data_IF_512373884907
#
_entry.id   IF_512373884907
#
_cell.length_a   1.000
_cell.length_b   1.000
_cell.length_c   1.000
_cell.angle_alpha   90.00
_cell.angle_beta   90.00
_cell.angle_gamma   90.00
#
_symmetry.space_group_name_H-M   'P 1'
#
loop_
_entity.id
_entity.type
_entity.pdbx_description
1 polymer ?
#
# COMPACT_ATOMS: atom_id res chain seq x y z
N UNK A 1 7.42 -4.40 3.34
CA UNK A 1 8.19 -4.98 3.34
C UNK A 1 8.90 -5.53 4.79
N UNK A 2 9.03 -7.00 4.84
CA UNK A 2 9.97 -7.40 5.57
C UNK A 2 10.65 -8.39 4.98
N UNK A 3 11.88 -7.60 5.55
CA UNK A 3 13.18 -8.60 4.72
C UNK A 3 13.04 -10.35 5.38
N UNK A 4 12.39 -10.94 5.97
CA UNK A 4 12.18 -12.23 6.03
C UNK A 4 11.25 -12.90 5.45
N UNK A 5 10.75 -12.17 5.08
CA UNK A 5 8.74 -12.54 4.20
C UNK A 5 8.57 -11.73 2.91
N UNK A 6 9.46 -12.04 2.23
CA UNK A 6 9.48 -11.12 0.76
C UNK A 6 8.19 -11.94 -0.20
N UNK A 7 7.60 -12.23 0.74
CA UNK A 7 6.34 -13.06 -0.94
C UNK A 7 5.31 -12.28 -1.37
N UNK A 8 4.62 -11.08 -0.53
CA UNK A 8 3.99 -9.85 -0.50
C UNK A 8 4.79 -9.12 -1.87
N UNK A 9 5.97 -8.77 -1.99
CA UNK A 9 7.26 -8.41 -2.97
C UNK A 9 7.17 -8.86 -4.17
N UNK A 10 7.67 -10.37 -3.92
CA UNK A 10 7.78 -10.97 -4.89
C UNK A 10 6.25 -10.86 -6.12
N UNK A 11 5.33 -11.31 -5.47
CA UNK A 11 4.05 -10.97 -5.97
C UNK A 11 4.06 -9.86 -6.50
N UNK A 12 4.04 -8.31 -6.04
CA UNK A 12 4.43 -7.09 -6.83
C UNK A 12 5.00 -7.27 -8.22
N UNK A 13 5.77 -7.91 -7.97
CA UNK A 13 7.20 -7.56 -9.06
C UNK A 13 6.68 -8.92 -10.42
N UNK A 14 6.01 -9.93 -9.83
CA UNK A 14 5.29 -10.49 -10.74
C UNK A 14 4.03 -10.39 -11.84
N UNK A 15 3.66 -8.78 -10.93
CA UNK A 15 2.30 -7.77 -12.06
C UNK A 15 3.06 -6.72 -12.86
N UNK A 16 4.71 -6.74 -12.59
CA UNK A 16 5.30 -5.85 -13.74
C UNK A 16 5.16 -5.88 -14.90
N UNK A 17 5.06 -5.22 -16.05
CA UNK A 17 5.18 -5.43 -17.34
C UNK A 17 6.28 -5.83 -17.96
N UNK A 18 7.36 -5.83 -17.53
CA UNK A 18 8.91 -6.67 -18.15
C UNK A 18 9.52 -7.09 -16.93
N UNK A 19 10.51 -8.06 -17.21
CA UNK A 19 10.96 -9.23 -16.65
C UNK A 19 12.03 -8.04 -15.71
N UNK A 20 12.58 -8.21 -14.86
CA UNK A 20 13.97 -7.48 -14.21
C UNK A 20 13.34 -5.54 -13.99
N UNK A 21 12.51 -5.32 -13.27
CA UNK A 21 11.20 -4.17 -13.56
C UNK A 21 12.38 -3.19 -12.54
N UNK A 22 12.60 -2.04 -13.03
CA UNK A 22 12.77 -0.48 -11.73
C UNK A 22 11.58 -0.61 -11.02
N UNK A 23 12.19 -0.63 -10.12
CA UNK A 23 11.15 -0.22 -8.94
C UNK A 23 11.82 0.72 -7.83
N UNK A 24 10.95 2.02 -7.74
CA UNK A 24 11.44 3.19 -7.02
C UNK A 24 10.08 3.42 -5.81
N UNK A 25 11.18 3.13 -5.05
CA UNK A 25 10.23 2.94 -3.58
C UNK A 25 10.44 4.80 -3.12
N UNK A 26 9.59 4.97 -2.41
CA UNK A 26 9.23 6.64 -2.34
C UNK A 26 9.01 6.96 -0.78
N UNK A 27 9.52 6.87 0.40
CA UNK A 27 10.06 7.23 1.25
C UNK A 27 9.66 8.41 2.05
N UNK A 28 9.13 8.85 1.28
CA UNK A 28 8.01 10.57 1.88
C UNK A 28 7.67 10.53 3.25
N UNK A 29 6.69 9.64 3.25
CA UNK A 29 5.72 9.16 4.70
C UNK A 29 6.71 9.07 5.85
N UNK A 30 7.72 8.51 5.53
CA UNK A 30 8.53 8.86 6.65
C UNK A 30 9.97 9.37 6.74
N UNK A 31 9.90 11.26 6.00
CA UNK A 31 10.86 12.12 5.90
C UNK A 31 11.83 11.68 5.09
N UNK A 32 12.15 10.59 4.31
CA UNK A 32 13.21 10.05 3.54
C UNK A 32 14.04 9.25 4.51
N UNK A 33 13.74 8.85 5.47
CA UNK A 33 14.74 8.08 6.35
C UNK A 33 15.48 7.44 5.83
N UNK A 34 16.72 7.50 5.74
CA UNK A 34 18.11 6.64 5.46
C UNK A 34 18.00 5.47 5.58
N UNK A 35 17.44 4.89 7.16
CA UNK A 35 17.26 3.66 7.88
C UNK A 35 16.38 3.00 6.93
N UNK A 36 15.37 3.08 6.33
CA UNK A 36 14.26 2.77 5.54
C UNK A 36 14.29 2.89 3.94
N UNK A 37 15.04 3.46 3.60
CA UNK A 37 16.02 3.37 2.49
C UNK A 37 16.98 1.83 2.78
N UNK A 38 17.91 2.02 3.22
CA UNK A 38 18.49 0.82 3.38
C UNK A 38 18.14 -0.59 3.88
N UNK A 39 16.63 -0.44 4.80
CA UNK A 39 16.04 -1.39 4.77
C UNK A 39 15.50 -2.06 3.36
N UNK A 40 14.94 -1.00 2.51
CA UNK A 40 14.56 -1.01 1.15
C UNK A 40 15.43 -2.08 0.22
N UNK A 41 16.45 -1.41 -0.12
CA UNK A 41 17.86 -2.14 -0.53
C UNK A 41 18.15 -3.02 -0.23
N UNK A 42 18.26 -3.34 1.49
CA UNK A 42 18.49 -5.06 1.31
C UNK A 42 17.21 -5.96 1.22
N UNK A 43 16.40 -5.31 0.88
CA UNK A 43 14.83 -6.65 0.51
C UNK A 43 15.18 -6.81 -0.75
N UNK A 44 15.36 -5.33 -1.19
CA UNK A 44 14.81 -5.59 -3.26
C UNK A 44 16.17 -5.79 -3.59
N UNK A 45 17.39 -6.01 -3.06
CA UNK A 45 18.66 -6.52 -4.05
C UNK A 45 18.55 -7.45 -4.23
N UNK A 46 18.34 -8.73 -3.15
CA UNK A 46 17.60 -10.13 -3.33
C UNK A 46 16.60 -10.44 -5.01
N UNK A 47 15.74 -9.37 -4.73
CA UNK A 47 14.84 -9.96 -5.83
C UNK A 47 15.44 -9.47 -7.14
N UNK A 48 14.62 -10.10 -8.63
CA UNK A 48 14.83 -9.86 -9.80
C UNK A 48 14.27 -8.67 -10.12
N UNK A 49 14.73 -7.76 -9.73
CA UNK A 49 14.18 -6.37 -9.96
C UNK A 49 15.93 -4.98 -10.21
N UNK A 50 15.48 -3.65 -10.33
CA UNK A 50 16.10 -2.56 -10.33
C UNK A 50 15.71 -1.98 -9.38
N UNK A 51 16.11 -1.92 -7.87
CA UNK A 51 15.90 -1.28 -7.06
C UNK A 51 16.46 0.53 -6.78
N UNK A 52 15.52 1.53 -6.84
CA UNK A 52 15.84 2.50 -6.68
C UNK A 52 15.17 3.43 -5.97
N UNK A 53 15.21 4.57 -5.40
CA UNK A 53 14.63 5.30 -4.51
C UNK A 53 14.84 6.61 -5.32
N UNK A 54 13.28 7.52 -4.49
CA UNK A 54 13.47 8.63 -5.11
C UNK A 54 12.89 9.22 -3.63
N UNK A 55 13.73 10.26 -2.93
CA UNK A 55 13.48 11.34 -2.31
C UNK A 55 13.22 12.86 -2.58
N UNK A 56 11.77 13.15 -2.02
CA UNK A 56 11.18 14.23 -2.06
C UNK A 56 11.58 15.52 -1.32
N UNK A 57 12.06 15.36 -0.14
CA UNK A 57 12.94 16.25 0.78
C UNK A 57 14.53 16.44 0.30
N UNK A 58 14.72 15.95 -0.20
CA UNK A 58 16.28 16.33 -0.92
C UNK A 58 15.56 16.94 -2.22
N UNK A 59 15.86 17.90 -2.81
CA UNK A 59 15.86 18.26 -4.07
C UNK A 59 15.72 17.08 -5.18
N UNK A 60 14.59 16.62 -5.61
CA UNK A 60 14.98 15.52 -6.79
C UNK A 60 15.34 16.01 -8.07
N UNK A 61 15.96 14.78 -8.55
CA UNK A 61 16.25 15.08 -9.96
C UNK A 61 14.96 15.06 -10.53
N UNK A 62 15.18 15.47 -12.25
CA UNK A 62 13.48 15.34 -12.48
C UNK A 62 12.74 14.99 -12.03
N UNK A 63 11.67 14.69 -11.62
CA UNK A 63 10.64 14.14 -10.98
C UNK A 63 9.70 13.32 -12.28
N UNK A 64 9.55 13.90 -13.25
CA UNK A 64 8.86 13.71 -14.64
C UNK A 64 9.59 12.41 -15.15
N UNK A 65 11.14 12.97 -15.52
CA UNK A 65 11.84 11.81 -15.92
C UNK A 65 11.81 10.25 -15.02
N UNK A 66 11.95 10.34 -13.82
CA UNK A 66 12.14 8.98 -12.85
C UNK A 66 11.17 8.56 -13.22
N UNK A 67 9.82 9.40 -13.05
CA UNK A 67 8.47 8.27 -12.79
C UNK A 67 8.34 7.68 -14.36
N UNK A 68 8.88 8.18 -15.43
CA UNK A 68 8.78 7.98 -16.38
C UNK A 68 9.45 6.44 -16.58
N UNK A 69 10.65 6.44 -16.21
CA UNK A 69 11.38 5.17 -15.95
C UNK A 69 10.94 3.91 -14.90
N UNK A 70 9.50 4.20 -14.50
CA UNK A 70 9.03 3.07 -13.25
C UNK A 70 8.21 2.34 -13.96
N UNK A 71 8.59 1.32 -13.75
CA UNK A 71 7.46 -0.20 -13.66
C UNK A 71 6.76 -0.60 -12.53
N UNK A 72 7.29 -0.23 -11.61
CA UNK A 72 6.43 -0.37 -9.79
C UNK A 72 7.23 0.92 -9.29
N UNK A 73 6.21 1.75 -8.42
CA UNK A 73 6.05 2.58 -7.29
C UNK A 73 5.64 2.03 -6.48
N UNK A 74 7.08 2.15 -5.08
CA UNK A 74 6.53 1.53 -3.72
C UNK A 74 6.69 2.19 -2.84
N UNK A 75 5.31 2.67 -2.37
CA UNK A 75 5.20 3.83 -1.21
C UNK A 75 5.12 3.33 0.36
N UNK A 76 6.24 3.93 0.82
CA UNK A 76 6.85 3.53 2.00
C UNK A 76 5.65 3.86 3.23
N UNK A 77 5.45 3.61 4.65
CA UNK A 77 4.73 4.03 5.73
C UNK A 77 5.20 5.35 6.32
N UNK A 78 4.74 6.28 7.30
CA UNK A 78 4.65 6.76 7.90
C UNK A 78 3.38 7.89 8.23
N UNK A 79 3.95 9.29 7.96
CA UNK A 79 3.13 10.33 8.22
C UNK A 79 2.24 10.64 7.11
N UNK A 80 0.78 9.81 6.74
CA UNK A 80 0.25 10.36 5.63
C UNK A 80 0.09 11.44 4.92
N UNK A 81 -0.35 12.58 6.06
CA UNK A 81 -0.26 14.45 6.00
C UNK A 81 0.39 14.92 5.25
N UNK A 82 1.71 14.62 6.22
CA UNK A 82 2.59 15.14 5.07
C UNK A 82 3.34 14.37 4.18
N UNK A 83 3.22 13.70 4.08
CA UNK A 83 3.82 12.63 2.66
C UNK A 83 2.67 13.57 1.02
N UNK A 84 1.20 13.56 2.17
CA UNK A 84 0.47 14.24 0.75
C UNK A 84 0.61 15.68 0.67
N UNK A 85 0.73 16.48 1.36
CA UNK A 85 1.34 17.98 1.41
C UNK A 85 2.05 17.96 0.32
N UNK A 86 3.62 17.37 0.66
CA UNK A 86 4.95 17.20 -0.10
C UNK A 86 4.13 17.05 -1.89
N UNK A 87 3.46 16.00 -1.43
CA UNK A 87 3.11 15.37 -3.25
C UNK A 87 2.19 16.23 -4.32
N UNK A 88 1.27 17.23 -3.14
CA UNK A 88 0.67 17.79 -3.88
C UNK A 88 1.62 19.02 -4.20
N UNK A 89 2.34 19.22 -3.59
CA UNK A 89 2.97 20.73 -3.56
C UNK A 89 4.62 20.38 -4.63
N UNK A 90 4.94 19.21 -5.20
CA UNK A 90 5.67 19.17 -5.92
C UNK A 90 4.44 18.79 -7.42
N UNK A 91 3.19 18.43 -7.62
CA UNK A 91 2.24 17.84 -8.16
C UNK A 91 2.96 16.28 -8.31
N UNK A 92 3.34 15.62 -7.29
CA UNK A 92 3.43 14.07 -7.86
C UNK A 92 2.52 13.59 -7.80
N UNK A 93 1.31 14.00 -6.90
CA UNK A 93 0.16 13.19 -7.52
C UNK A 93 -0.06 12.64 -8.45
N UNK A 94 0.06 13.96 -9.52
CA UNK A 94 -0.75 14.05 -10.94
C UNK A 94 0.26 13.34 -11.69
N UNK A 95 1.58 13.28 -11.20
CA UNK A 95 2.71 12.20 -12.37
C UNK A 95 2.25 10.89 -12.13
N UNK A 96 1.54 10.53 -10.56
CA UNK A 96 1.54 9.26 -10.20
C UNK A 96 0.08 8.60 -11.33
N UNK A 97 -0.64 9.42 -11.13
CA UNK A 97 -2.07 9.17 -11.63
C UNK A 97 -1.77 9.30 -13.20
N UNK A 98 -1.15 9.29 -13.74
CA UNK A 98 -0.33 9.52 -15.16
C UNK A 98 -0.03 7.98 -15.40
N UNK A 99 1.06 7.99 -14.63
CA UNK A 99 1.66 6.66 -14.00
C UNK A 99 1.32 5.14 -14.26
N UNK A 100 -0.10 5.51 -13.52
CA UNK A 100 -1.37 4.14 -13.32
C UNK A 100 -1.77 3.91 -14.46
N UNK A 101 -2.39 5.20 -14.89
CA UNK A 101 -2.94 4.92 -16.31
C UNK A 101 -2.30 4.76 -17.46
N UNK A 102 -1.04 4.86 -17.35
CA UNK A 102 -0.16 4.18 -18.14
C UNK A 102 0.39 2.46 -17.95
N UNK A 103 -0.14 1.51 -16.78
CA UNK A 103 0.20 0.24 -16.17
C UNK A 103 1.63 0.79 -15.54
N UNK A 104 1.81 1.74 -14.67
CA UNK A 104 2.75 1.55 -13.79
C UNK A 104 2.24 0.79 -12.54
N UNK A 105 2.84 -0.34 -12.20
CA UNK A 105 1.87 -1.07 -10.87
C UNK A 105 2.32 0.14 -9.63
N UNK A 106 1.28 0.44 -8.73
CA UNK A 106 1.59 1.63 -7.99
C UNK A 106 0.81 0.57 -6.50
N UNK A 107 2.30 0.45 -5.83
CA UNK A 107 1.92 -0.29 -4.33
C UNK A 107 2.46 0.14 -3.22
N UNK A 108 2.07 -0.06 -1.84
CA UNK A 108 2.53 0.27 -0.93
C UNK A 108 2.48 -0.51 0.63
N UNK A 109 2.61 0.16 2.12
CA UNK A 109 2.00 -0.20 2.87
C UNK A 109 2.07 1.25 3.80
N UNK A 110 1.49 0.75 4.97
CA UNK A 110 0.78 1.98 6.19
C UNK A 110 0.02 3.04 4.85
N UNK A 111 1.02 4.01 5.36
CA UNK A 111 0.27 5.58 4.33
C UNK A 111 0.33 5.39 2.73
N UNK A 112 1.23 4.33 2.12
CA UNK A 112 1.38 3.75 1.50
C UNK A 112 0.96 2.96 0.40
N UNK A 113 -0.26 2.21 1.54
CA UNK A 113 -1.46 1.55 1.28
C UNK A 113 -2.75 2.52 1.24
N UNK A 114 -3.01 3.28 2.20
CA UNK A 114 -3.86 4.19 2.28
C UNK A 114 -4.00 5.48 1.26
N UNK A 115 -2.83 5.90 0.90
CA UNK A 115 -2.95 6.86 0.18
C UNK A 115 -3.78 6.90 -1.13
N UNK A 116 -4.24 5.75 -2.07
CA UNK A 116 -4.32 5.60 -3.04
C UNK A 116 -6.18 5.98 -3.37
N UNK A 117 -6.75 5.58 -1.96
CA UNK A 117 -8.23 5.56 -1.94
C UNK A 117 -8.63 7.03 -1.51
N UNK A 118 -9.79 7.02 -1.89
CA UNK A 118 -10.48 8.37 -1.52
C UNK A 118 -10.22 9.24 -0.24
N UNK A 119 -10.26 8.26 0.91
CA UNK A 119 -10.02 8.43 2.74
C UNK A 119 -9.34 7.15 3.17
N UNK A 120 -7.98 7.29 3.70
CA UNK A 120 -7.29 6.58 4.54
C UNK A 120 -7.88 7.25 6.39
N UNK A 121 -7.55 5.72 7.07
CA UNK A 121 -7.68 5.58 8.52
C UNK A 121 -6.50 5.80 8.93
N UNK A 122 -6.24 7.09 9.68
CA UNK A 122 -4.77 7.35 10.10
C UNK A 122 -5.04 8.15 10.94
N UNK A 123 -3.44 8.22 11.87
CA UNK A 123 -3.11 8.93 13.03
C UNK A 123 -2.15 10.10 12.82
N UNK A 124 -1.89 10.41 11.62
CA UNK A 124 -0.83 11.63 10.98
C UNK A 124 -1.25 12.89 11.75
N UNK A 125 -2.77 12.79 12.18
CA UNK A 125 -2.68 14.22 12.39
C UNK A 125 -3.07 14.23 14.01
N UNK A 126 -2.89 13.03 14.81
CA UNK A 126 -2.69 12.90 16.09
C UNK A 126 -3.46 11.51 16.58
N UNK A 127 -4.85 11.69 16.53
CA UNK A 127 -5.59 10.63 17.11
C UNK A 127 -5.84 9.81 15.91
N UNK A 128 -6.09 8.73 16.02
CA UNK A 128 -6.84 7.85 14.78
C UNK A 128 -7.95 8.22 14.01
N UNK A 129 -8.48 8.64 12.95
CA UNK A 129 -9.56 9.32 12.13
C UNK A 129 -9.18 9.60 10.91
N UNK A 130 -10.53 9.97 10.10
CA UNK A 130 -10.64 9.94 8.49
C UNK A 130 -9.80 11.19 8.21
N UNK A 131 -9.09 10.92 6.86
CA UNK A 131 -8.24 11.86 6.09
C UNK A 131 -8.40 11.61 4.29
N UNK A 132 -8.95 12.75 3.64
CA UNK A 132 -8.85 12.86 2.61
C UNK A 132 -7.50 12.37 1.85
N UNK A 133 -7.65 11.43 0.74
CA UNK A 133 -6.20 10.79 0.11
C UNK A 133 -6.52 11.38 -1.06
N UNK A 134 -6.08 10.55 -2.57
CA UNK A 134 -5.28 10.89 -3.63
C UNK A 134 -6.95 10.45 -4.61
N UNK A 135 -7.92 9.29 -3.70
CA UNK A 135 -8.77 8.78 -4.96
C UNK A 135 -8.61 8.34 -6.10
N UNK A 136 -7.68 7.55 -5.87
CA UNK A 136 -7.89 6.86 -7.05
C UNK A 136 -8.45 5.62 -7.20
N UNK A 137 -8.59 5.05 -5.76
CA UNK A 137 -9.69 4.11 -5.43
C UNK A 137 -10.87 4.51 -4.77
N UNK A 138 -12.06 4.03 -5.20
CA UNK A 138 -13.32 4.44 -4.02
C UNK A 138 -13.51 3.93 -2.45
N UNK A 139 -13.89 5.18 -1.74
CA UNK A 139 -13.93 4.27 -0.60
C UNK A 139 -12.57 4.82 0.43
N UNK A 140 -12.99 4.12 1.41
CA UNK A 140 -11.28 4.17 2.66
C UNK A 140 -10.70 2.91 2.73
N UNK A 141 -9.45 3.18 3.47
CA UNK A 141 -8.87 2.12 3.51
C UNK A 141 -8.27 2.23 5.18
N UNK A 142 -8.07 1.15 5.79
CA UNK A 142 -7.62 1.06 6.94
C UNK A 142 -6.33 -0.21 7.39
N UNK A 143 -5.32 0.36 6.83
CA UNK A 143 -4.28 -0.80 7.35
C UNK A 143 -3.89 -0.95 8.95
N UNK A 144 -3.05 -2.29 9.76
CA UNK A 144 -2.68 -2.79 10.72
C UNK A 144 -4.34 -2.88 11.43
N UNK A 145 -4.76 -3.81 10.97
CA UNK A 145 -6.22 -3.68 11.95
C UNK A 145 -6.37 -4.80 12.78
N UNK A 146 -5.34 -5.54 12.99
CA UNK A 146 -4.95 -6.43 13.94
C UNK A 146 -3.89 -6.50 14.54
N UNK A 147 -3.42 -5.59 14.33
CA UNK A 147 -1.65 -5.10 15.22
C UNK A 147 -1.56 -4.08 15.86
N UNK A 148 -3.06 -2.93 15.73
CA UNK A 148 -3.86 -1.78 16.70
C UNK A 148 -4.51 -1.94 17.33
N UNK A 149 -4.66 -2.18 18.35
CA UNK A 149 -6.42 -2.37 19.36
C UNK A 149 -7.14 -1.41 19.17
N UNK A 150 -6.59 -0.51 19.03
CA UNK A 150 -7.76 0.88 18.73
C UNK A 150 -8.21 1.15 17.01
N UNK A 151 -7.59 0.30 16.33
CA UNK A 151 -7.92 -0.01 15.00
C UNK A 151 -9.06 0.21 14.39
N UNK A 152 -9.07 -1.29 14.69
CA UNK A 152 -10.86 -1.86 14.53
C UNK A 152 -11.86 -0.88 14.85
N UNK A 153 -12.17 -0.63 16.12
CA UNK A 153 -12.89 0.17 16.67
C UNK A 153 -12.91 1.25 16.37
N UNK A 154 -12.16 1.59 15.84
CA UNK A 154 -12.35 3.48 15.60
C UNK A 154 -12.67 3.30 13.80
N UNK A 155 -12.31 2.55 13.27
CA UNK A 155 -13.08 2.34 12.16
C UNK A 155 -13.90 1.89 11.45
N UNK A 156 -14.76 1.30 12.44
CA UNK A 156 -16.34 1.15 12.56
C UNK A 156 -17.34 2.46 13.38
N UNK A 157 -16.42 3.05 14.43
CA UNK A 157 -17.16 4.31 14.95
C UNK A 157 -17.25 4.95 13.32
N UNK A 158 -16.07 5.45 13.01
CA UNK A 158 -16.24 6.54 11.41
C UNK A 158 -17.04 6.10 10.64
N UNK A 159 -17.15 4.87 10.07
CA UNK A 159 -17.61 4.54 9.13
C UNK A 159 -19.55 4.43 9.54
N UNK A 160 -19.51 4.18 10.75
CA UNK A 160 -20.68 4.26 11.59
C UNK A 160 -21.63 5.81 11.19
N UNK A 161 -20.49 6.46 11.77
CA UNK A 161 -20.92 8.32 11.87
C UNK A 161 -20.97 8.66 10.44
N UNK A 162 -20.95 8.07 9.07
CA UNK A 162 -20.45 8.56 8.16
C UNK A 162 -19.08 9.55 7.71
N UNK A 163 -18.03 9.90 8.80
CA UNK A 163 -17.30 10.15 8.71
C UNK A 163 -16.08 9.54 7.78
N UNK A 164 -16.22 8.43 7.63
CA UNK A 164 -15.41 7.38 6.41
C UNK A 164 -16.57 6.46 5.74
N UNK A 165 -16.95 7.14 4.03
CA UNK A 165 -17.35 5.67 3.50
C UNK A 165 -17.23 4.25 3.87
N UNK A 166 -17.82 3.11 3.29
CA UNK A 166 -17.68 2.11 3.00
C UNK A 166 -16.12 1.72 2.69
N UNK A 167 -14.97 1.16 3.35
CA UNK A 167 -13.76 0.64 3.11
C UNK A 167 -13.42 -0.54 3.26
N UNK A 168 -12.08 -0.80 2.91
CA UNK A 168 -11.44 -1.91 2.86
C UNK A 168 -10.55 -1.59 4.45
N UNK A 169 -10.85 -3.16 5.36
CA UNK A 169 -9.48 -3.20 6.51
C UNK A 169 -8.59 -4.41 5.97
N UNK A 170 -7.34 -4.32 6.50
CA UNK A 170 -6.28 -5.10 5.92
C UNK A 170 -5.71 -5.49 7.14
N UNK A 171 -5.46 -6.80 7.56
CA UNK A 171 -4.47 -7.10 8.60
C UNK A 171 -3.08 -6.87 7.96
N UNK A 172 -2.27 -7.22 8.65
CA UNK A 172 -0.67 -7.15 8.94
C UNK A 172 -0.14 -8.53 8.02
N UNK A 173 0.03 -8.29 6.91
CA UNK A 173 0.71 -9.71 6.18
C UNK A 173 -0.67 -9.69 5.08
N UNK A 174 -1.10 -8.94 4.95
CA UNK A 174 -2.43 -9.15 3.60
C UNK A 174 -2.00 -8.04 2.76
N UNK A 175 -2.52 -8.26 1.52
CA UNK A 175 -3.11 -7.24 0.31
C UNK A 175 -3.91 -7.17 -0.09
N UNK A 176 -4.59 -6.21 -1.22
CA UNK A 176 -5.81 -6.10 -1.69
C UNK A 176 -5.07 -5.90 -3.16
N UNK A 177 -4.98 -6.55 -4.01
CA UNK A 177 -4.76 -6.35 -5.55
C UNK A 177 -6.16 -5.66 -6.21
N UNK A 178 -5.86 -4.73 -6.92
CA UNK A 178 -6.80 -3.95 -7.91
C UNK A 178 -6.49 -3.74 -9.02
N UNK A 179 -7.14 -4.04 -9.98
CA UNK A 179 -6.87 -3.76 -11.44
C UNK A 179 -7.72 -2.91 -11.97
N UNK A 180 -7.66 -1.48 -12.34
CA UNK A 180 -8.51 -0.61 -12.28
C UNK A 180 -8.90 -0.21 -10.87
N UNK A 181 -10.19 0.17 -10.63
CA UNK A 181 -10.53 0.16 -9.25
C UNK A 181 -11.38 -1.09 -8.84
N UNK A 182 -11.02 -2.47 -9.35
CA UNK A 182 -12.12 -3.45 -8.81
C UNK A 182 -10.82 -4.40 -8.70
N UNK A 183 -11.46 -5.28 -7.45
CA UNK A 183 -10.33 -6.13 -6.60
C UNK A 183 -10.46 -7.22 -7.87
N UNK A 184 -8.90 -7.71 -7.91
CA UNK A 184 -8.86 -8.82 -8.94
C UNK A 184 -8.70 -9.76 -7.40
N UNK A 185 -7.74 -9.84 -6.62
CA UNK A 185 -7.61 -10.86 -5.79
C UNK A 185 -6.70 -10.24 -4.24
N UNK A 186 -6.80 -11.00 -3.30
CA UNK A 186 -6.76 -10.79 -1.67
C UNK A 186 -5.64 -11.78 -1.98
N UNK A 187 -4.24 -11.17 -1.51
CA UNK A 187 -3.38 -12.64 -1.16
C UNK A 187 -2.71 -11.81 0.02
N UNK A 188 -2.35 -13.18 1.04
CA UNK A 188 -1.35 -13.01 2.02
C UNK A 188 0.04 -13.93 2.67
N UNK A 189 0.99 -13.42 3.11
CA UNK A 189 2.09 -13.96 3.24
C UNK A 189 2.16 -14.36 4.38
N UNK A 190 0.97 -14.71 5.29
CA UNK A 190 0.61 -15.16 6.58
C UNK A 190 -0.60 -15.98 6.52
N UNK A 191 -0.32 -16.84 6.56
CA UNK A 191 -1.91 -17.98 6.73
C UNK A 191 -3.37 -17.53 7.26
N UNK A 192 -3.02 -16.60 8.77
CA UNK A 192 -3.53 -15.62 9.55
C UNK A 192 -4.07 -14.86 9.38
N UNK A 193 -3.95 -14.07 8.42
CA UNK A 193 -3.92 -13.18 7.84
C UNK A 193 -5.06 -12.25 6.93
N UNK A 194 -5.78 -11.49 7.48
CA UNK A 194 -7.20 -11.18 6.65
C UNK A 194 -7.33 -9.90 6.13
N UNK A 195 -8.09 -9.71 4.71
CA UNK A 195 -8.78 -8.81 4.36
C UNK A 195 -10.25 -8.30 5.10
N UNK A 196 -11.11 -7.15 4.96
CA UNK A 196 -11.85 -7.10 4.63
C UNK A 196 -13.27 -6.21 4.07
N UNK A 197 -14.03 -5.74 3.98
CA UNK A 197 -15.26 -5.09 3.70
C UNK A 197 -15.51 -4.96 4.39
N UNK A 198 -15.75 -3.41 5.25
CA UNK A 198 -16.61 -2.70 5.99
C UNK A 198 -17.12 -1.92 5.68
N UNK A 199 -18.93 -2.31 5.26
CA UNK A 199 -19.54 -0.97 5.65
C UNK A 199 -20.56 -0.76 6.41
N UNK A 200 -21.98 0.16 6.14
CA UNK A 200 -22.67 0.25 7.22
C UNK A 200 -24.03 0.10 6.12
N UNK A 201 -24.97 -0.35 7.16
CA UNK A 201 -26.02 -1.07 7.07
C UNK A 201 -27.20 -0.56 7.78
N UNK A 202 -27.91 0.40 7.51
CA UNK A 202 -28.66 0.70 8.43
C UNK A 202 -28.04 1.41 9.56
N UNK A 203 -28.50 0.94 10.91
CA UNK A 203 -27.49 1.27 12.18
C UNK A 203 -26.46 0.40 12.36
N UNK A 204 -26.18 -0.57 12.01
CA UNK A 204 -25.53 -1.86 11.76
C UNK A 204 -23.90 -1.37 10.92
N UNK A 205 -22.86 -1.89 11.52
CA UNK A 205 -22.01 -2.07 10.77
C UNK A 205 -21.60 -3.91 10.57
N UNK A 206 -21.45 -3.85 9.28
CA UNK A 206 -20.98 -5.44 8.46
C UNK A 206 -19.53 -5.51 8.13
N UNK A 207 -18.53 -6.20 8.65
CA UNK A 207 -17.87 -6.84 8.60
C UNK A 207 -17.42 -7.98 8.08
N UNK A 208 -17.50 -8.15 6.43
CA UNK A 208 -17.28 -9.20 5.42
C UNK A 208 -15.94 -9.33 5.34
N UNK A 209 -15.12 -11.08 5.90
CA UNK A 209 -14.31 -11.11 5.57
C UNK A 209 -13.76 -11.75 3.75
N UNK A 210 -13.27 -10.75 3.12
CA UNK A 210 -12.89 -11.16 1.89
C UNK A 210 -12.21 -12.74 1.40
N UNK A 211 -12.08 -13.25 0.68
CA UNK A 211 -11.68 -14.62 0.01
C UNK A 211 -10.45 -14.37 -0.43
N UNK A 212 -9.48 -15.14 0.03
CA UNK A 212 -7.82 -14.87 -0.13
C UNK A 212 -7.23 -15.96 -0.35
N UNK A 213 -5.97 -15.70 -0.95
CA UNK A 213 -5.05 -16.67 -1.08
C UNK A 213 -4.07 -16.49 -0.54
N UNK A 214 -3.15 -17.57 -0.19
CA UNK A 214 -2.54 -17.89 0.74
C UNK A 214 -1.22 -17.45 -0.45
N UNK A 215 -0.05 -16.97 -0.34
CA UNK A 215 1.58 -17.09 -0.87
C UNK A 215 2.10 -18.39 0.07
N UNK A 216 2.09 -19.13 -0.67
CA UNK A 216 3.61 -19.82 -0.32
C UNK A 216 4.55 -19.93 -0.50
N UNK A 217 5.76 -20.63 0.04
CA UNK A 217 7.18 -20.23 -0.05
C UNK A 217 7.54 -21.17 -1.17
N UNK A 218 8.14 -20.46 -1.99
CA UNK A 218 8.87 -21.41 -3.34
C UNK A 218 9.90 -22.68 -2.83
N UNK A 219 9.67 -22.82 -1.58
CA UNK A 219 10.35 -24.05 -1.26
C UNK A 219 9.78 -25.19 -0.57
N UNK A 220 8.37 -24.62 -0.47
CA UNK A 220 7.19 -25.71 0.17
C UNK A 220 6.41 -26.32 -0.93
N UNK A 221 6.55 -25.79 -1.98
CA UNK A 221 6.57 -26.23 -3.60
C UNK A 221 6.98 -27.56 -4.20
N UNK A 222 8.20 -27.43 -3.69
CA UNK A 222 9.29 -28.90 -3.89
C UNK A 222 8.51 -29.75 -3.40
N UNK A 223 8.20 -30.15 -1.94
CA UNK A 223 8.33 -30.53 -0.90
C UNK A 223 6.61 -31.42 -1.26
N UNK A 224 5.87 -31.26 -2.08
CA UNK A 224 4.44 -32.00 -2.37
C UNK A 224 4.95 -33.08 -3.31
N UNK A 225 5.97 -32.14 -4.32
CA UNK A 225 5.79 -33.78 -5.74
C UNK A 225 7.07 -34.83 -4.97
N UNK A 226 6.75 -35.56 -3.87
CA UNK A 226 7.67 -36.48 -3.15
C UNK A 226 6.67 -38.20 -2.72
#
# INVERSE_FOLDING_TARGET
MEPDNLRLDRYILQHARIPNPSVYFVPTASGDSDGYIVRFYTAFSTLPCRPRHLSLFRQPPDLAASVAECDVIYVGGGNTRNMLAIWRACKFDAMLRRAWESGVVLCGLSAGAICWFEHGHTDSAGALGAMECLGFLSGSCSPHYDGEAGRRPSFHSLIQQGALPAGYAIEDGAAVHFIGDTIAEVITSRPSARAFRVRREGSNIIEEPLQKRFLESTSDAKAADW
#
